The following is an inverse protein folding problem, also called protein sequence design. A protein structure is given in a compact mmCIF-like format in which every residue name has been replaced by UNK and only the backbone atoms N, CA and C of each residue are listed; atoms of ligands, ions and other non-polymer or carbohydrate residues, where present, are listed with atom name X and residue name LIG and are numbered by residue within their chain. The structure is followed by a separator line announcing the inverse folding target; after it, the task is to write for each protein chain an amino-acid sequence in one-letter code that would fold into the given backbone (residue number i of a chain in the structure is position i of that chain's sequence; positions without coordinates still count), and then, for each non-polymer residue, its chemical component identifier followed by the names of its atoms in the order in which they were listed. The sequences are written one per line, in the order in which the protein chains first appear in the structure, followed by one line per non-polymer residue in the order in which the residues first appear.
data_IF_160109008233
#
_entry.id   IF_160109008233
#
_cell.length_a   1.000
_cell.length_b   1.000
_cell.length_c   1.000
_cell.angle_alpha   90.00
_cell.angle_beta   90.00
_cell.angle_gamma   90.00
#
_symmetry.space_group_name_H-M   'P 1'
#
loop_
_entity.id
_entity.type
_entity.pdbx_description
1 polymer ?
#
# COMPACT_ATOMS: atom_id res chain seq x y z
N UNK A 1 46.13 60.12 30.62
CA UNK A 1 44.99 59.88 30.37
C UNK A 1 45.14 58.90 29.51
N UNK A 2 45.95 58.33 28.49
CA UNK A 2 45.82 57.21 27.84
C UNK A 2 45.66 55.93 28.29
N UNK A 3 45.96 55.39 29.36
CA UNK A 3 45.62 54.12 30.29
C UNK A 3 44.55 54.16 30.48
N UNK A 4 43.56 55.55 30.92
CA UNK A 4 42.60 55.44 31.67
C UNK A 4 41.17 55.00 30.26
N UNK A 5 41.58 55.02 29.28
CA UNK A 5 40.94 55.32 28.25
C UNK A 5 40.97 53.45 27.47
N UNK A 6 41.76 52.80 27.59
CA UNK A 6 42.07 51.34 27.35
C UNK A 6 41.04 50.54 28.47
N UNK A 7 41.39 51.05 29.84
CA UNK A 7 40.50 50.40 30.85
C UNK A 7 39.22 50.60 30.62
N UNK A 8 38.55 51.79 30.40
CA UNK A 8 37.27 52.38 29.93
C UNK A 8 36.65 50.90 29.10
N UNK A 9 37.19 51.12 27.09
CA UNK A 9 37.55 50.04 26.92
C UNK A 9 37.39 48.74 26.90
N UNK A 10 38.32 48.42 27.44
CA UNK A 10 38.36 46.67 28.25
C UNK A 10 37.08 46.82 28.93
N UNK A 11 36.56 47.65 29.61
CA UNK A 11 35.34 47.01 30.63
C UNK A 11 33.99 47.17 29.91
N UNK A 12 33.89 47.82 29.00
CA UNK A 12 33.08 47.72 27.81
C UNK A 12 32.84 46.45 27.04
N UNK A 13 33.74 46.00 27.03
CA UNK A 13 33.74 44.86 25.74
C UNK A 13 33.76 43.82 26.80
N UNK A 14 33.95 43.83 28.21
CA UNK A 14 33.54 42.44 29.14
C UNK A 14 32.42 42.91 29.34
N UNK A 15 31.41 43.84 29.32
CA UNK A 15 29.91 44.04 29.95
C UNK A 15 29.19 43.74 28.35
N UNK A 16 29.81 43.87 26.79
CA UNK A 16 28.99 43.39 25.89
C UNK A 16 29.09 41.45 25.99
N UNK A 17 30.35 40.78 26.40
CA UNK A 17 30.30 39.50 26.45
C UNK A 17 29.63 38.79 27.38
N UNK A 18 29.17 39.64 28.52
CA UNK A 18 28.19 39.05 29.80
C UNK A 18 26.52 39.40 29.28
N UNK A 19 26.42 39.39 28.19
CA UNK A 19 24.90 39.74 27.72
C UNK A 19 24.47 38.84 26.44
N UNK A 20 25.69 37.68 26.35
CA UNK A 20 24.94 36.56 25.42
C UNK A 20 24.13 36.09 26.68
N UNK A 21 23.32 36.20 26.90
CA UNK A 21 22.28 34.56 27.78
C UNK A 21 22.21 34.15 27.11
N UNK A 22 22.81 32.63 27.58
CA UNK A 22 22.15 31.35 27.14
C UNK A 22 20.70 31.13 27.33
N UNK A 23 19.89 31.31 26.16
CA UNK A 23 18.69 31.02 25.99
C UNK A 23 18.60 29.67 26.23
N UNK A 24 18.47 29.38 27.96
CA UNK A 24 18.29 27.64 27.40
C UNK A 24 17.26 27.36 26.97
N UNK A 25 17.02 26.81 25.66
CA UNK A 25 16.43 26.36 25.16
C UNK A 25 15.80 24.88 25.70
N UNK A 26 14.19 25.39 26.18
CA UNK A 26 14.00 24.20 26.57
C UNK A 26 14.34 22.99 26.05
N UNK A 27 14.17 21.70 26.94
CA UNK A 27 14.59 20.76 26.37
C UNK A 27 13.56 20.37 25.28
N UNK A 28 13.48 19.67 24.36
CA UNK A 28 12.26 19.44 23.35
C UNK A 28 11.47 18.51 24.33
N UNK A 29 9.99 19.12 24.31
CA UNK A 29 8.90 18.50 25.51
C UNK A 29 9.35 16.93 25.00
N UNK A 30 9.48 15.73 26.03
CA UNK A 30 8.78 14.58 25.23
C UNK A 30 7.49 14.62 24.83
N UNK A 31 6.99 14.28 23.46
CA UNK A 31 5.94 14.20 22.77
C UNK A 31 5.53 12.89 23.42
N UNK A 32 4.56 12.94 24.09
CA UNK A 32 3.78 12.09 24.53
C UNK A 32 3.74 10.79 23.39
N UNK A 33 4.17 10.21 23.15
CA UNK A 33 3.67 8.97 22.57
C UNK A 33 2.21 8.45 22.77
N UNK A 34 1.25 9.15 21.99
CA UNK A 34 -0.25 8.62 21.87
C UNK A 34 0.37 7.31 21.26
N UNK A 35 -0.12 6.16 22.67
CA UNK A 35 -0.52 5.27 21.98
C UNK A 35 -1.76 5.07 21.25
N UNK A 36 -0.92 4.04 19.57
CA UNK A 36 -2.62 4.32 18.79
C UNK A 36 -2.54 2.96 19.03
N UNK A 37 -4.03 3.00 19.23
CA UNK A 37 -5.02 1.49 19.78
C UNK A 37 -4.71 0.66 18.55
N UNK A 38 -4.89 1.32 17.36
CA UNK A 38 -5.13 0.47 16.10
C UNK A 38 -4.88 1.53 15.35
N UNK A 39 -4.34 1.20 14.05
CA UNK A 39 -3.93 2.19 12.86
C UNK A 39 -4.24 1.25 11.53
N UNK A 40 -4.72 2.28 10.39
CA UNK A 40 -4.31 1.78 9.25
C UNK A 40 -4.26 2.62 7.68
N UNK A 41 -3.73 2.32 7.13
CA UNK A 41 -3.32 3.17 5.99
C UNK A 41 -3.47 2.24 4.52
N UNK A 42 -4.27 3.15 3.62
CA UNK A 42 -4.01 1.98 2.50
C UNK A 42 -3.83 3.14 1.26
N UNK A 43 -3.59 2.77 -0.25
CA UNK A 43 -3.49 3.36 -1.52
C UNK A 43 -3.83 2.45 -2.38
N UNK A 44 -4.57 3.35 -3.48
CA UNK A 44 -5.40 3.40 -4.37
C UNK A 44 -4.31 3.13 -5.80
N UNK A 45 -2.74 3.51 -5.90
CA UNK A 45 -2.10 3.40 -6.74
C UNK A 45 -0.50 4.20 -6.63
N UNK A 46 0.41 3.79 -6.84
CA UNK A 46 1.94 4.55 -7.50
C UNK A 46 1.95 5.14 -8.54
N UNK A 47 0.90 4.91 -9.80
CA UNK A 47 1.41 6.08 -10.78
C UNK A 47 1.97 7.09 -10.92
N UNK A 48 1.75 7.58 -11.93
CA UNK A 48 2.30 9.31 -12.30
C UNK A 48 0.80 10.22 -12.50
N UNK A 49 -0.17 9.71 -11.96
CA UNK A 49 -1.69 10.62 -11.67
C UNK A 49 -1.04 12.00 -11.19
N UNK A 50 -1.22 13.05 -12.31
CA UNK A 50 -1.26 14.10 -11.38
C UNK A 50 -2.82 14.87 -11.30
N UNK A 51 -3.09 14.05 -9.76
CA UNK A 51 -4.53 14.57 -9.40
C UNK A 51 -4.99 15.49 -9.74
N UNK A 52 -4.42 17.04 -10.07
CA UNK A 52 -4.51 17.93 -10.06
C UNK A 52 -4.77 18.07 -11.74
N UNK A 53 -4.75 17.17 -12.46
CA UNK A 53 -4.84 17.00 -14.01
C UNK A 53 -6.53 15.99 -14.13
N UNK A 54 -6.78 15.63 -13.16
CA UNK A 54 -7.81 14.56 -13.16
C UNK A 54 -9.36 15.08 -13.17
N UNK A 55 -10.38 14.86 -14.10
CA UNK A 55 -11.79 15.56 -13.74
C UNK A 55 -12.38 15.64 -12.05
N UNK A 56 -12.74 16.59 -11.48
CA UNK A 56 -12.98 16.80 -10.46
C UNK A 56 -13.92 15.68 -9.64
N UNK A 57 -14.94 15.39 -11.28
CA UNK A 57 -15.92 14.38 -10.72
C UNK A 57 -15.41 13.05 -10.96
N UNK A 58 -14.69 12.40 -11.34
CA UNK A 58 -13.31 11.66 -10.88
C UNK A 58 -12.55 11.04 -9.68
N UNK A 59 -12.07 12.27 -9.41
CA UNK A 59 -11.11 12.81 -8.07
C UNK A 59 -12.31 12.08 -7.13
N UNK A 60 -13.10 12.47 -6.88
CA UNK A 60 -15.01 12.59 -5.90
C UNK A 60 -14.71 11.04 -5.85
N UNK A 61 -14.76 10.17 -7.00
CA UNK A 61 -15.22 8.82 -7.17
C UNK A 61 -14.03 8.12 -6.51
N UNK A 62 -12.66 8.32 -6.68
CA UNK A 62 -11.36 7.96 -6.13
C UNK A 62 -11.38 8.00 -4.67
N UNK A 63 -12.15 9.48 -4.34
CA UNK A 63 -11.54 9.77 -2.63
C UNK A 63 -12.64 8.47 -2.37
N UNK A 64 -14.44 8.69 -2.59
CA UNK A 64 -15.88 8.02 -2.12
C UNK A 64 -15.21 6.44 -1.91
N UNK A 65 -14.11 5.90 -2.83
CA UNK A 65 -13.92 4.81 -3.04
C UNK A 65 -13.02 4.21 -1.91
N UNK A 66 -11.38 5.40 -1.58
CA UNK A 66 -11.00 4.86 -0.74
C UNK A 66 -11.00 4.76 0.80
N UNK A 67 -11.91 6.16 0.94
CA UNK A 67 -12.73 6.54 2.34
C UNK A 67 -13.81 5.44 2.94
N UNK A 68 -14.05 4.71 1.83
CA UNK A 68 -15.13 3.17 1.88
C UNK A 68 -14.49 2.27 1.97
N UNK A 69 -13.04 1.96 1.23
CA UNK A 69 -12.58 0.88 1.61
C UNK A 69 -11.75 1.23 3.10
N UNK A 70 -11.07 2.11 3.61
CA UNK A 70 -10.97 2.45 4.52
C UNK A 70 -11.83 2.64 5.90
N UNK A 71 -12.82 2.52 5.55
CA UNK A 71 -14.12 2.59 6.74
C UNK A 71 -13.89 0.79 7.05
N UNK A 72 -14.11 0.43 5.54
CA UNK A 72 -14.55 -1.31 6.13
C UNK A 72 -13.49 -2.48 6.84
N UNK A 73 -12.06 -1.47 6.75
CA UNK A 73 -10.56 -2.04 7.54
C UNK A 73 -10.91 -1.68 9.34
N UNK A 74 -11.45 0.02 9.01
CA UNK A 74 -11.42 0.52 10.61
C UNK A 74 -12.39 0.14 11.55
N UNK A 75 -13.66 -0.63 10.82
CA UNK A 75 -14.78 -0.86 11.59
C UNK A 75 -14.14 -2.79 12.09
N UNK A 76 -13.68 -3.44 11.39
CA UNK A 76 -12.79 -4.50 11.85
C UNK A 76 -11.94 -4.43 13.12
N UNK A 77 -11.17 -3.45 12.67
CA UNK A 77 -9.95 -2.69 14.25
C UNK A 77 -10.91 -2.28 15.04
N UNK A 78 -11.74 -0.90 14.52
CA UNK A 78 -12.83 -1.15 15.99
C UNK A 78 -13.56 -2.14 16.83
N UNK A 79 -13.73 -3.31 15.98
CA UNK A 79 -14.53 -3.97 16.57
C UNK A 79 -13.50 -5.26 17.48
N UNK A 80 -12.36 -5.00 17.45
CA UNK A 80 -11.53 -5.55 18.03
C UNK A 80 -10.62 -6.88 17.02
N UNK A 81 -11.13 -6.76 15.84
CA UNK A 81 -10.81 -7.84 14.86
C UNK A 81 -9.64 -7.70 14.12
N UNK A 82 -8.62 -8.86 13.76
CA UNK A 82 -7.19 -8.79 13.37
C UNK A 82 -6.92 -7.44 12.05
N UNK A 83 -5.43 -7.19 12.28
CA UNK A 83 -4.87 -6.44 10.88
C UNK A 83 -4.84 -7.20 9.88
N UNK A 84 -4.66 -8.86 10.09
CA UNK A 84 -5.02 -9.62 8.97
C UNK A 84 -6.23 -9.40 8.35
N UNK A 85 -7.61 -9.65 9.06
CA UNK A 85 -8.84 -9.28 8.35
C UNK A 85 -9.40 -7.57 7.55
N UNK A 86 -8.45 -7.01 8.06
CA UNK A 86 -8.58 -5.40 7.97
C UNK A 86 -7.76 -4.86 6.66
N UNK A 87 -6.60 -5.80 6.39
CA UNK A 87 -5.89 -5.95 5.26
C UNK A 87 -6.16 -6.79 3.95
N UNK A 88 -7.14 -7.76 4.09
CA UNK A 88 -7.49 -8.28 3.28
C UNK A 88 -9.10 -8.11 2.82
N UNK A 89 -9.86 -7.40 3.89
CA UNK A 89 -11.22 -6.85 3.35
C UNK A 89 -11.39 -5.55 2.43
N UNK A 90 -10.06 -4.75 2.91
CA UNK A 90 -9.63 -3.37 2.50
C UNK A 90 -9.29 -3.72 0.82
N UNK A 91 -8.75 -4.11 0.78
CA UNK A 91 -8.37 -5.01 -0.25
C UNK A 91 -8.88 -5.55 -1.56
N UNK A 92 -9.79 -6.20 -0.81
CA UNK A 92 -11.27 -7.28 -1.83
C UNK A 92 -11.61 -6.35 -2.03
N UNK A 93 -11.98 -4.75 -1.08
CA UNK A 93 -13.12 -3.76 -1.80
C UNK A 93 -12.69 -2.92 -3.09
N UNK A 94 -11.01 -3.14 -3.09
CA UNK A 94 -9.81 -1.88 -3.83
C UNK A 94 -10.04 -2.90 -5.07
N UNK A 95 -10.03 -4.67 -5.23
CA UNK A 95 -10.04 -5.64 -6.42
C UNK A 95 -11.58 -5.19 -6.97
N UNK A 96 -12.31 -5.25 -6.39
CA UNK A 96 -13.90 -5.76 -6.33
C UNK A 96 -14.32 -3.89 -7.51
N UNK A 97 -13.46 -2.90 -7.63
CA UNK A 97 -13.62 -1.49 -7.97
C UNK A 97 -12.95 -1.65 -9.29
N UNK A 98 -13.82 -1.12 -10.52
CA UNK A 98 -12.84 -0.76 -11.15
C UNK A 98 -12.21 0.44 -11.82
N UNK A 99 -11.91 1.31 -10.90
CA UNK A 99 -10.88 2.04 -10.48
C UNK A 99 -9.73 2.23 -10.34
N UNK A 100 -9.51 1.45 -9.58
CA UNK A 100 -7.68 0.20 -9.26
C UNK A 100 -7.34 -0.52 -10.63
N UNK A 101 -5.99 -0.10 -10.17
CA UNK A 101 -5.15 -1.60 -11.01
C UNK A 101 -5.33 -2.70 -10.54
N UNK A 102 -6.20 -3.69 -10.08
CA UNK A 102 -6.39 -4.53 -9.22
C UNK A 102 -7.59 -4.96 -9.75
N UNK A 103 -7.89 -6.45 -8.78
CA UNK A 103 -8.70 -7.45 -9.94
C UNK A 103 -9.43 -6.70 -10.90
N UNK A 104 -10.94 -6.34 -10.54
CA UNK A 104 -11.38 -5.66 -11.84
C UNK A 104 -11.24 -4.37 -12.43
N UNK A 105 -10.16 -4.16 -12.30
CA UNK A 105 -9.59 -2.86 -12.96
C UNK A 105 -8.47 -3.27 -13.38
N UNK A 106 -8.06 -4.38 -13.37
CA UNK A 106 -6.41 -4.45 -13.94
C UNK A 106 -6.55 -4.49 -15.34
N UNK A 107 -5.09 -3.66 -15.32
CA UNK A 107 -4.58 -3.71 -16.91
C UNK A 107 -4.16 -4.77 -17.64
N UNK A 108 -4.04 -4.53 -19.06
CA UNK A 108 -4.04 -6.12 -19.93
C UNK A 108 -2.81 -6.03 -20.36
N UNK A 109 -2.19 -7.35 -20.75
CA UNK A 109 -0.95 -7.69 -21.07
C UNK A 109 -0.90 -7.57 -22.49
N UNK A 110 0.46 -7.75 -22.90
CA UNK A 110 0.39 -7.77 -24.42
C UNK A 110 -0.26 -8.35 -25.49
N UNK A 111 -0.48 -9.59 -25.10
CA UNK A 111 -1.81 -10.53 -25.29
C UNK A 111 -3.18 -10.29 -25.15
N UNK A 112 -3.47 -9.22 -24.97
CA UNK A 112 -5.19 -8.88 -24.44
C UNK A 112 -5.39 -9.26 -23.29
N UNK A 113 -4.82 -9.77 -22.15
CA UNK A 113 -5.41 -10.82 -21.20
C UNK A 113 -5.04 -10.01 -20.07
N UNK A 114 -6.07 -9.61 -18.66
CA UNK A 114 -5.53 -9.25 -17.29
C UNK A 114 -4.96 -10.74 -16.90
N UNK A 115 -3.86 -10.41 -16.63
CA UNK A 115 -3.26 -11.55 -14.98
C UNK A 115 -2.58 -10.68 -13.78
N UNK A 116 -3.24 -11.49 -12.74
CA UNK A 116 -3.25 -10.37 -11.34
C UNK A 116 -2.29 -11.17 -10.34
N UNK A 117 -1.43 -10.35 -9.52
CA UNK A 117 -0.54 -10.31 -8.92
C UNK A 117 -1.34 -9.92 -7.20
N UNK A 118 -0.89 -10.98 -6.08
CA UNK A 118 -0.85 -10.20 -4.93
C UNK A 118 -0.48 -11.35 -3.97
N UNK A 119 -0.31 -10.06 -2.73
CA UNK A 119 0.76 -10.69 -1.51
C UNK A 119 -0.01 -10.49 -0.14
N UNK A 120 0.38 -10.86 0.74
CA UNK A 120 -0.15 -10.59 2.17
C UNK A 120 1.02 -11.15 2.88
N UNK A 121 1.14 -10.59 3.87
CA UNK A 121 2.60 -10.68 5.06
C UNK A 121 1.63 -10.63 6.18
N UNK A 122 2.38 -11.30 7.86
CA UNK A 122 1.81 -10.92 8.94
C UNK A 122 3.25 -10.63 9.54
N UNK A 123 2.90 -9.39 10.35
CA UNK A 123 4.23 -9.34 11.06
C UNK A 123 4.96 -9.45 12.18
N UNK A 124 4.19 -10.39 13.15
CA UNK A 124 4.10 -11.00 14.27
C UNK A 124 4.71 -12.82 14.36
N UNK A 125 4.84 -12.80 13.00
CA UNK A 125 5.09 -14.34 12.67
C UNK A 125 6.08 -14.92 11.36
N UNK A 126 5.77 -13.39 11.09
CA UNK A 126 6.73 -13.29 9.68
C UNK A 126 6.18 -14.58 8.39
N UNK A 127 5.04 -14.79 8.93
CA UNK A 127 3.93 -15.72 7.64
C UNK A 127 3.34 -14.66 6.55
N UNK A 128 3.77 -15.21 4.91
CA UNK A 128 3.48 -14.67 3.98
C UNK A 128 2.68 -15.77 2.73
N UNK A 129 2.12 -15.41 2.22
CA UNK A 129 1.53 -15.95 0.86
C UNK A 129 1.07 -14.84 -0.01
N UNK A 130 1.33 -15.54 -1.17
CA UNK A 130 1.27 -14.56 -2.56
C UNK A 130 0.44 -15.57 -3.43
N UNK A 131 -0.13 -14.74 -4.89
CA UNK A 131 -0.76 -15.65 -6.43
C UNK A 131 0.29 -14.36 -7.04
N UNK A 132 0.71 -15.04 -8.42
CA UNK A 132 1.15 -14.67 -9.49
C UNK A 132 0.71 -14.66 -10.92
N UNK A 133 0.29 -14.01 -11.54
CA UNK A 133 0.19 -14.22 -12.99
C UNK A 133 -1.53 -15.24 -12.76
N UNK A 134 -2.53 -15.21 -11.94
CA UNK A 134 -3.59 -15.98 -11.76
C UNK A 134 -5.16 -14.92 -13.13
N UNK A 135 -5.82 -15.75 -13.68
CA UNK A 135 -6.50 -15.05 -14.47
C UNK A 135 -8.21 -15.08 -14.20
N UNK A 136 -8.39 -15.81 -13.15
CA UNK A 136 -9.59 -16.49 -12.88
C UNK A 136 -10.17 -16.33 -11.50
N UNK A 137 -9.06 -15.99 -10.39
CA UNK A 137 -9.26 -15.78 -9.12
C UNK A 137 -9.97 -14.49 -8.94
N UNK A 138 -11.38 -14.11 -8.71
CA UNK A 138 -12.11 -13.34 -8.11
C UNK A 138 -10.91 -12.37 -7.58
N UNK A 139 -10.73 -12.07 -6.40
CA UNK A 139 -10.16 -11.69 -5.42
C UNK A 139 -8.66 -12.36 -4.80
N UNK A 140 -7.52 -11.98 -5.70
CA UNK A 140 -6.31 -12.44 -5.25
C UNK A 140 -6.00 -12.04 -4.49
N UNK A 141 -6.22 -11.37 -3.24
CA UNK A 141 -5.54 -11.13 -2.08
C UNK A 141 -6.07 -12.19 -1.38
N UNK A 142 -6.93 -12.87 -1.25
CA UNK A 142 -7.84 -13.68 -0.35
C UNK A 142 -7.17 -15.16 -0.62
N UNK A 143 -6.69 -15.20 -2.35
CA UNK A 143 -5.66 -16.33 -2.45
C UNK A 143 -4.26 -16.35 -1.82
N UNK A 144 -4.11 -15.15 -1.77
CA UNK A 144 -3.09 -14.81 -0.89
C UNK A 144 -2.95 -15.58 0.23
N UNK A 145 -3.83 -15.18 1.03
CA UNK A 145 -3.61 -15.36 2.37
C UNK A 145 -4.17 -16.77 2.29
N UNK A 146 -5.20 -17.65 1.80
CA UNK A 146 -5.26 -19.32 1.77
C UNK A 146 -4.14 -19.83 1.44
N UNK A 147 -3.16 -19.19 0.76
CA UNK A 147 -2.07 -19.54 0.42
C UNK A 147 -1.09 -19.57 1.93
N UNK A 148 -1.12 -18.40 2.66
CA UNK A 148 -0.08 -18.12 3.53
C UNK A 148 -0.59 -19.05 4.61
N UNK A 149 -2.20 -19.36 4.98
CA UNK A 149 -2.33 -19.58 5.84
C UNK A 149 -3.04 -21.44 6.05
N UNK A 150 -3.16 -22.20 4.46
CA UNK A 150 -3.54 -23.68 4.35
C UNK A 150 -2.53 -23.91 3.29
N UNK A 151 -1.44 -23.70 3.06
CA UNK A 151 -0.11 -24.35 2.34
C UNK A 151 1.01 -24.39 3.02
N UNK A 152 2.03 -25.26 2.58
CA UNK A 152 3.35 -25.25 2.93
C UNK A 152 4.03 -24.29 2.13
N UNK A 153 3.51 -23.70 1.30
CA UNK A 153 4.23 -22.63 -0.05
C UNK A 153 3.92 -21.19 0.13
N UNK A 154 4.85 -20.52 -0.17
CA UNK A 154 4.69 -18.94 -0.07
C UNK A 154 4.26 -17.91 -1.09
N UNK A 155 4.47 -18.70 -2.53
CA UNK A 155 3.51 -18.21 -3.20
C UNK A 155 3.64 -19.33 -4.47
N UNK A 156 1.96 -19.64 -4.99
CA UNK A 156 1.43 -20.41 -6.38
C UNK A 156 2.11 -19.17 -7.11
N UNK A 157 1.72 -19.85 -8.43
CA UNK A 157 1.15 -19.17 -9.72
C UNK A 157 0.51 -19.68 -10.90
N UNK A 158 0.02 -19.28 -11.96
CA UNK A 158 -0.76 -19.47 -12.94
C UNK A 158 -1.66 -20.38 -12.44
N UNK A 159 -2.13 -21.49 -13.13
CA UNK A 159 -2.98 -22.35 -13.16
C UNK A 159 -2.76 -23.16 -12.11
N UNK A 160 -1.71 -23.59 -11.47
CA UNK A 160 -1.46 -24.15 -9.65
C UNK A 160 -2.26 -22.69 -8.79
N UNK A 161 -1.88 -21.99 -8.68
CA UNK A 161 -2.45 -21.23 -8.19
C UNK A 161 -4.25 -21.04 -8.03
N UNK A 162 -4.47 -20.98 -9.27
CA UNK A 162 -6.04 -21.26 -9.64
C UNK A 162 -6.86 -22.70 -9.15
N UNK A 163 -6.42 -23.96 -9.52
CA UNK A 163 -6.79 -24.98 -9.16
C UNK A 163 -6.40 -25.26 -7.38
N UNK A 164 -5.61 -24.73 -6.86
CA UNK A 164 -5.29 -24.39 -5.07
C UNK A 164 -6.41 -23.67 -4.80
N UNK A 165 -6.52 -22.62 -5.36
CA UNK A 165 -7.78 -21.77 -4.60
C UNK A 165 -9.28 -22.07 -5.03
N UNK A 166 -9.55 -23.29 -6.28
CA UNK A 166 -11.12 -23.56 -6.29
C UNK A 166 -10.98 -24.59 -5.33
N UNK A 167 -9.71 -25.48 -4.98
CA UNK A 167 -9.65 -26.50 -3.86
C UNK A 167 -10.47 -25.76 -2.86
N UNK A 168 -9.57 -24.91 -2.05
CA UNK A 168 -10.26 -24.08 -1.08
C UNK A 168 -11.36 -23.49 -1.06
N UNK A 169 -12.00 -23.50 -2.38
CA UNK A 169 -13.56 -22.77 -2.03
C UNK A 169 -13.43 -21.25 -2.36
N UNK A 170 -12.78 -20.90 -3.16
CA UNK A 170 -12.56 -19.34 -3.62
C UNK A 170 -13.25 -19.32 -4.62
N UNK A 171 -13.64 -17.89 -4.95
CA UNK A 171 -14.53 -18.09 -6.06
C UNK A 171 -13.84 -17.53 -7.33
N UNK A 172 -14.10 -18.10 -8.67
CA UNK A 172 -13.34 -18.05 -9.82
C UNK A 172 -14.24 -17.37 -10.39
N UNK A 173 -13.66 -17.05 -11.47
CA UNK A 173 -15.00 -15.47 -12.29
C UNK A 173 -14.27 -15.76 -13.71
N UNK A 174 -15.03 -16.04 -14.67
CA UNK A 174 -14.72 -15.53 -16.02
C UNK A 174 -13.65 -14.92 -16.57
N UNK A 175 -12.35 -14.80 -17.19
CA UNK A 175 -11.51 -13.72 -17.35
C UNK A 175 -12.00 -12.42 -17.92
N UNK A 176 -13.43 -12.56 -18.42
CA UNK A 176 -14.02 -11.55 -18.79
C UNK A 176 -14.87 -10.20 -17.48
N UNK A 177 -14.93 -10.57 -16.38
CA UNK A 177 -14.97 -9.91 -15.31
C UNK A 177 -13.80 -8.92 -14.99
N UNK A 178 -12.83 -9.35 -15.15
CA UNK A 178 -11.52 -8.25 -15.25
C UNK A 178 -11.81 -6.80 -16.11
N UNK A 179 -12.62 -7.32 -17.08
CA UNK A 179 -12.59 -6.37 -18.71
C UNK A 179 -12.57 -5.05 -18.02
N UNK A 180 -12.36 -4.10 -18.39
CA UNK A 180 -12.54 -2.20 -18.65
C UNK A 180 -12.67 -2.29 -19.78
N UNK A 181 -13.58 -1.11 -20.26
CA UNK A 181 -13.97 -0.34 -21.54
C UNK A 181 -12.37 0.64 -21.49
N UNK A 182 -12.00 1.20 -20.42
CA UNK A 182 -11.32 2.52 -20.39
C UNK A 182 -10.02 1.72 -19.85
N UNK A 183 -9.21 0.68 -19.97
CA UNK A 183 -8.33 0.07 -19.22
C UNK A 183 -8.24 -0.75 -20.75
N UNK A 184 -9.27 -1.54 -21.72
CA UNK A 184 -8.77 -1.42 -22.91
C UNK A 184 -8.08 -0.59 -24.33
N UNK A 185 -9.48 0.15 -23.93
CA UNK A 185 -8.82 1.96 -25.04
C UNK A 185 -7.45 2.37 -24.05
N UNK A 186 -7.00 2.21 -22.81
CA UNK A 186 -5.30 2.50 -22.58
C UNK A 186 -4.61 1.24 -22.98
N UNK A 187 -4.66 0.45 -23.01
CA UNK A 187 -4.19 -1.13 -23.79
C UNK A 187 -4.03 -0.81 -25.15
N UNK A 188 -5.11 -0.23 -26.09
CA UNK A 188 -4.79 -0.14 -27.38
C UNK A 188 -3.99 1.14 -27.96
N UNK A 189 -3.63 2.36 -26.94
CA UNK A 189 -3.28 3.37 -26.79
C UNK A 189 -1.71 3.59 -26.76
N UNK A 190 -1.22 2.53 -25.37
CA UNK A 190 -0.08 2.30 -25.19
C UNK A 190 0.85 1.87 -25.78
N UNK A 191 1.91 2.96 -26.54
CA UNK A 191 2.83 2.18 -27.29
C UNK A 191 4.27 1.93 -26.62
N UNK A 192 4.15 2.03 -25.20
CA UNK A 192 5.32 1.97 -24.56
C UNK A 192 4.58 1.29 -22.76
N UNK A 193 5.38 1.45 -22.26
CA UNK A 193 5.34 0.43 -20.57
C UNK A 193 4.74 1.86 -19.94
N UNK A 194 3.64 2.45 -20.35
CA UNK A 194 3.11 2.95 -19.02
C UNK A 194 2.58 1.80 -17.87
N UNK A 195 3.39 2.93 -16.35
CA UNK A 195 3.24 2.37 -15.39
C UNK A 195 2.16 2.65 -14.60
N UNK A 196 1.26 1.55 -14.70
CA UNK A 196 -0.10 2.14 -13.12
C UNK A 196 -0.12 1.52 -12.02
N UNK A 197 -0.61 2.23 -10.84
CA UNK A 197 -0.39 1.33 -9.79
C UNK A 197 -0.99 0.08 -9.27
N UNK A 198 -0.37 0.13 -8.36
CA UNK A 198 -0.41 -1.19 -7.43
C UNK A 198 -1.45 -0.53 -5.99
N UNK A 199 -2.91 -1.15 -5.70
CA UNK A 199 -3.21 -1.43 -3.99
C UNK A 199 -2.72 -1.65 -3.59
N UNK A 200 -2.45 -1.16 -2.10
CA UNK A 200 -1.69 -1.77 -0.88
C UNK A 200 -2.71 -0.91 0.40
N UNK A 201 -2.43 -2.21 1.32
CA UNK A 201 -3.06 -2.03 2.15
C UNK A 201 -1.98 -2.38 3.83
N UNK A 202 -1.80 -1.38 4.88
CA UNK A 202 -1.20 -1.81 6.03
C UNK A 202 -1.85 -2.17 7.52
N UNK A 203 -2.30 -2.48 8.18
CA UNK A 203 -2.88 -1.91 9.13
C UNK A 203 -1.91 -2.38 10.46
N UNK A 204 -2.35 -1.91 11.63
CA UNK A 204 -1.87 -2.06 13.11
C UNK A 204 -3.06 -2.49 14.09
N UNK A 205 -3.30 -3.80 14.50
CA UNK A 205 -4.69 -4.16 15.83
C UNK A 205 -4.29 -3.83 16.79
N UNK A 206 -5.11 -3.94 17.74
CA UNK A 206 -5.37 -3.82 19.39
C UNK A 206 -4.28 -4.42 19.79
N UNK A 207 -3.68 -5.57 19.30
CA UNK A 207 -2.87 -6.42 20.26
C UNK A 207 -1.45 -6.34 19.46
N UNK A 208 -1.11 -4.90 18.52
CA UNK A 208 0.47 -4.78 18.45
C UNK A 208 0.53 -5.63 16.76
N UNK A 209 -0.59 -5.94 16.62
CA UNK A 209 0.08 -6.90 15.33
C UNK A 209 0.20 -6.06 13.94
N UNK A 210 0.95 -6.22 13.35
CA UNK A 210 1.09 -5.83 12.14
C UNK A 210 0.74 -6.33 10.97
N UNK A 211 0.34 -6.27 9.58
CA UNK A 211 0.00 -7.18 8.34
C UNK A 211 0.36 -5.90 7.47
N UNK A 212 0.36 -6.65 6.56
CA UNK A 212 0.97 -5.89 5.14
C UNK A 212 -0.06 -6.82 3.68
N UNK A 213 -0.52 -6.32 2.97
CA UNK A 213 -0.88 -6.45 1.49
C UNK A 213 -0.81 -6.09 0.73
N UNK A 214 -0.66 -5.93 -0.75
CA UNK A 214 -0.70 -5.54 -2.11
C UNK A 214 -1.85 -6.32 -3.24
N UNK A 215 -2.15 -5.69 -3.79
CA UNK A 215 -2.53 -6.68 -5.48
C UNK A 215 -2.75 -5.38 -6.59
N UNK A 216 -2.06 -5.99 -7.81
CA UNK A 216 -2.31 -5.59 -8.75
C UNK A 216 -2.29 -6.30 -9.93
N UNK A 217 -2.27 -5.74 -11.15
CA UNK A 217 -2.54 -6.09 -12.76
C UNK A 217 -1.35 -5.78 -13.26
N UNK A 218 -0.39 -5.11 -12.61
CA UNK A 218 0.99 -5.12 -12.92
C UNK A 218 1.17 -3.59 -14.03
N UNK A 219 1.71 -3.85 -15.24
CA UNK A 219 2.04 -2.93 -16.09
C UNK A 219 1.39 -3.09 -17.16
N UNK A 220 0.64 -2.30 -17.72
CA UNK A 220 -0.34 -1.94 -19.17
C UNK A 220 0.93 -2.42 -20.13
N UNK A 221 0.31 -3.46 -21.18
CA UNK A 221 0.92 -3.65 -22.33
C UNK A 221 2.28 -4.90 -21.40
N UNK A 222 2.43 -5.52 -20.60
CA UNK A 222 3.54 -6.19 -19.87
C UNK A 222 3.66 -6.88 -20.97
N UNK A 223 4.93 -8.22 -20.72
CA UNK A 223 5.05 -9.28 -21.94
C UNK A 223 5.77 -10.02 -20.83
N UNK A 224 5.94 -11.60 -21.83
CA UNK A 224 6.87 -13.07 -21.24
C UNK A 224 6.65 -13.04 -19.91
N UNK A 225 5.25 -12.91 -19.39
CA UNK A 225 4.50 -13.39 -17.57
C UNK A 225 5.51 -12.58 -17.03
N UNK A 226 5.43 -11.32 -17.24
CA UNK A 226 6.30 -10.30 -16.38
C UNK A 226 5.73 -10.02 -15.05
N UNK A 227 6.18 -10.71 -13.88
CA UNK A 227 5.39 -10.17 -13.02
C UNK A 227 6.46 -9.46 -11.68
N UNK A 228 5.80 -8.36 -11.20
CA UNK A 228 6.69 -7.00 -10.41
C UNK A 228 6.80 -7.65 -9.18
N UNK A 229 7.06 -6.53 -8.81
CA UNK A 229 7.36 -6.48 -6.98
C UNK A 229 6.21 -6.87 -5.76
N UNK A 230 5.08 -6.28 -6.28
CA UNK A 230 3.73 -6.76 -5.38
C UNK A 230 3.90 -8.05 -4.87
N UNK A 231 3.69 -9.17 -5.86
CA UNK A 231 3.68 -10.20 -5.06
C UNK A 231 5.41 -10.98 -4.64
N UNK A 232 5.94 -10.38 -4.23
CA UNK A 232 7.57 -10.29 -3.81
C UNK A 232 7.54 -10.18 -2.49
N UNK A 233 7.62 -10.97 -1.45
CA UNK A 233 7.65 -10.54 -0.18
C UNK A 233 9.29 -9.96 0.01
N UNK A 234 9.19 -8.65 0.56
CA UNK A 234 10.62 -7.85 1.26
C UNK A 234 11.05 -7.15 -0.11
N UNK A 235 9.96 -6.90 -1.35
CA UNK A 235 10.23 -6.58 -2.70
C UNK A 235 8.53 -4.87 -2.59
N UNK A 236 7.41 -5.82 -2.63
CA UNK A 236 6.71 -5.03 -2.85
C UNK A 236 5.34 -5.12 -1.45
N UNK A 237 5.79 -6.03 -0.71
CA UNK A 237 4.81 -6.16 0.76
C UNK A 237 5.84 -6.76 1.86
N UNK A 238 5.87 -6.25 2.60
CA UNK A 238 6.56 -6.39 3.70
C UNK A 238 6.06 -5.88 5.45
N UNK A 239 5.84 -6.53 6.17
CA UNK A 239 5.35 -6.86 7.31
C UNK A 239 6.47 -7.30 8.85
N UNK A 240 6.49 -6.29 9.11
CA UNK A 240 7.17 -6.81 10.82
C UNK A 240 7.08 -5.93 12.15
N UNK A 241 6.62 -6.80 13.38
CA UNK A 241 6.39 -5.93 14.37
C UNK A 241 7.64 -5.75 14.99
#
# INVERSE_FOLDING_TARGET
MKHLHHFLVLLIFILFLAACGTQASSPPGKQEKVALDYALVLHGGAGNMNFQSVPEELQVKFKHSLDSALQLGLDILDEGGSSLDAVEVVIRCLENNPLFNAGKGAVFTSEGKNELDASIMTGWDLNAGAVAGVTHIKNPISAARAVMEKSEHVLLAGAGAEVFAEGEGLELVDPSYFYTQKRFESFQRAKGNEKHGTVGCVALDRKGNLCAGTSTGGMTNKKFGRIGDSPIIGAGTYANN
#
